data_IF_846776383185
#
_entry.id   IF_846776383185
#
_cell.length_a   1.000
_cell.length_b   1.000
_cell.length_c   1.000
_cell.angle_alpha   90.00
_cell.angle_beta   90.00
_cell.angle_gamma   90.00
#
_symmetry.space_group_name_H-M   'P 1'
#
loop_
_entity.id
_entity.type
_entity.pdbx_description
1 polymer ?
#
# COMPACT_ATOMS: atom_id res chain seq x y z
N UNK A 1 -11.90 0.31 25.79
CA UNK A 1 -10.76 0.65 26.70
C UNK A 1 -9.84 1.07 25.52
N UNK A 2 -9.97 2.42 24.97
CA UNK A 2 -9.04 3.06 24.20
C UNK A 2 -7.20 2.89 24.03
N UNK A 3 -6.94 2.21 23.24
CA UNK A 3 -5.05 2.04 22.52
C UNK A 3 -4.26 2.85 23.06
N UNK A 4 -3.90 2.91 24.13
CA UNK A 4 -2.98 4.07 24.16
C UNK A 4 -1.68 3.89 24.02
N UNK A 5 -1.57 4.93 22.88
CA UNK A 5 0.11 4.91 22.35
C UNK A 5 1.09 5.80 23.45
N UNK A 6 2.38 5.39 23.48
CA UNK A 6 3.10 5.56 24.47
C UNK A 6 3.48 7.44 23.54
N UNK A 7 3.65 8.01 24.36
CA UNK A 7 3.47 9.77 23.99
C UNK A 7 5.14 9.71 23.43
N UNK A 8 5.55 9.87 21.92
CA UNK A 8 6.80 10.57 21.39
C UNK A 8 7.73 10.83 22.49
N UNK A 9 6.98 12.11 22.93
CA UNK A 9 8.02 13.14 23.39
C UNK A 9 8.50 12.50 24.78
N UNK A 10 7.74 11.29 25.78
CA UNK A 10 8.09 11.06 26.64
C UNK A 10 10.14 10.68 26.87
N UNK A 11 10.01 11.17 28.37
CA UNK A 11 11.86 10.82 28.37
C UNK A 11 12.60 9.65 27.74
N UNK A 12 12.07 8.95 27.84
CA UNK A 12 12.42 7.12 27.62
C UNK A 12 12.23 7.28 26.04
N UNK A 13 11.56 7.30 25.58
CA UNK A 13 11.27 7.87 23.94
C UNK A 13 12.17 8.51 23.27
N UNK A 14 12.26 9.75 23.76
CA UNK A 14 13.57 10.62 23.55
C UNK A 14 14.83 10.36 23.49
N UNK A 15 15.12 9.63 25.11
CA UNK A 15 16.45 8.47 25.17
C UNK A 15 16.63 7.94 24.10
N UNK A 16 15.66 6.53 23.78
CA UNK A 16 15.83 5.95 22.94
C UNK A 16 16.20 6.11 21.57
N UNK A 17 15.37 7.43 20.83
CA UNK A 17 15.38 7.51 19.92
C UNK A 17 16.99 8.67 19.42
N UNK A 18 17.45 8.97 20.00
CA UNK A 18 18.35 9.23 19.97
C UNK A 18 18.83 10.54 19.40
N UNK A 19 17.82 11.52 20.04
CA UNK A 19 17.23 12.30 19.15
C UNK A 19 16.51 12.81 17.68
N UNK A 20 16.51 11.45 17.60
CA UNK A 20 15.92 11.21 15.77
C UNK A 20 14.50 11.78 15.15
N UNK A 21 13.77 12.46 16.73
CA UNK A 21 12.47 12.92 16.70
C UNK A 21 12.58 14.28 16.73
N UNK A 22 13.73 14.81 16.55
CA UNK A 22 14.12 16.63 15.87
C UNK A 22 14.02 16.26 14.70
N UNK A 23 15.02 15.02 13.80
CA UNK A 23 15.09 15.47 12.28
C UNK A 23 13.92 14.61 11.83
N UNK A 24 13.07 13.64 11.93
CA UNK A 24 12.07 13.42 11.26
C UNK A 24 10.89 13.45 11.89
N UNK A 25 10.05 13.63 11.13
CA UNK A 25 8.50 14.69 11.53
C UNK A 25 7.55 13.52 12.25
N UNK A 26 7.34 13.91 13.51
CA UNK A 26 6.83 12.72 14.23
C UNK A 26 5.29 13.67 14.29
N UNK A 27 4.06 12.83 14.01
CA UNK A 27 2.71 13.05 13.98
C UNK A 27 1.80 11.91 14.61
N UNK A 28 1.16 12.64 15.35
CA UNK A 28 0.19 11.53 16.53
C UNK A 28 -1.11 11.68 16.25
N UNK A 29 -1.75 10.86 17.41
CA UNK A 29 -3.40 10.88 16.73
C UNK A 29 -3.81 10.83 15.61
N UNK A 30 -2.93 10.33 14.65
CA UNK A 30 -3.87 10.41 13.26
C UNK A 30 -4.53 9.17 12.54
N UNK A 31 -5.64 9.35 12.38
CA UNK A 31 -6.26 8.14 11.70
C UNK A 31 -5.74 7.87 10.05
N UNK A 32 -5.92 6.34 9.94
CA UNK A 32 -4.87 5.86 8.53
C UNK A 32 -6.53 6.39 7.83
N UNK A 33 -7.57 6.21 8.30
CA UNK A 33 -9.06 6.68 7.21
C UNK A 33 -8.29 7.81 6.39
N UNK A 34 -8.18 9.05 6.93
CA UNK A 34 -7.86 10.78 6.55
C UNK A 34 -6.76 10.45 6.19
N UNK A 35 -5.30 9.56 6.64
CA UNK A 35 -4.61 9.49 5.48
C UNK A 35 -4.81 9.05 3.99
N UNK A 36 -6.01 8.15 3.84
CA UNK A 36 -6.18 7.53 2.42
C UNK A 36 -7.05 8.35 2.11
N UNK A 37 -7.85 9.22 2.68
CA UNK A 37 -8.75 10.13 1.58
C UNK A 37 -7.79 10.69 0.98
N UNK A 38 -6.76 11.56 1.40
CA UNK A 38 -5.72 12.50 0.95
C UNK A 38 -4.87 11.67 -0.13
N UNK A 39 -4.51 10.50 0.15
CA UNK A 39 -3.67 9.75 -0.87
C UNK A 39 -4.56 9.52 -2.06
N UNK A 40 -6.54 9.17 -2.39
CA UNK A 40 -7.36 8.99 -3.27
C UNK A 40 -7.20 10.32 -4.35
N UNK A 41 -7.23 11.26 -3.43
CA UNK A 41 -7.04 12.80 -4.31
C UNK A 41 -5.67 12.54 -5.22
N UNK A 42 -4.48 12.18 -4.69
CA UNK A 42 -3.59 11.96 -5.75
C UNK A 42 -3.46 10.90 -6.66
N UNK A 43 -4.43 10.06 -6.56
CA UNK A 43 -4.57 9.61 -7.54
C UNK A 43 -5.98 9.65 -9.00
N UNK A 44 -6.02 11.19 -8.76
CA UNK A 44 -6.28 11.31 -10.31
C UNK A 44 -7.36 10.85 -10.67
N UNK A 45 -8.59 10.92 -10.03
CA UNK A 45 -9.67 11.05 -11.39
C UNK A 45 -10.28 12.07 -11.05
N UNK A 46 -9.89 12.92 -11.59
CA UNK A 46 -11.04 14.26 -11.83
C UNK A 46 -11.58 14.07 -12.76
N UNK A 47 -12.70 13.61 -12.40
CA UNK A 47 -13.80 13.70 -13.45
C UNK A 47 -14.54 15.37 -13.59
N UNK A 48 -13.75 15.89 -14.66
CA UNK A 48 -13.94 17.08 -14.89
C UNK A 48 -14.41 17.04 -16.50
N UNK A 49 -16.02 17.34 -16.88
CA UNK A 49 -15.96 17.46 -18.21
C UNK A 49 -16.72 16.42 -18.89
N UNK A 50 -17.91 16.52 -19.19
CA UNK A 50 -18.93 17.81 -19.52
C UNK A 50 -20.69 17.41 -19.60
N UNK A 51 -21.75 17.55 -19.52
CA UNK A 51 -23.00 17.18 -20.15
C UNK A 51 -22.98 17.36 -21.51
N UNK A 52 -22.75 15.97 -21.60
CA UNK A 52 -23.12 15.58 -23.16
C UNK A 52 -24.83 14.83 -23.32
N UNK A 53 -25.78 16.21 -23.55
CA UNK A 53 -27.12 15.67 -23.98
C UNK A 53 -26.86 14.49 -24.78
N UNK A 54 -28.23 13.51 -24.21
CA UNK A 54 -28.51 12.79 -25.19
C UNK A 54 -29.85 13.50 -26.24
N UNK A 55 -28.90 13.15 -27.49
CA UNK A 55 -29.96 13.59 -28.79
C UNK A 55 -29.59 12.92 -29.98
N UNK A 56 -30.79 11.86 -30.60
CA UNK A 56 -31.23 10.94 -31.19
C UNK A 56 -31.47 11.65 -32.47
N UNK A 57 -30.42 10.87 -33.81
CA UNK A 57 -31.49 10.25 -34.42
C UNK A 57 -30.49 9.78 -35.54
N UNK A 58 -31.42 8.95 -36.24
CA UNK A 58 -31.48 7.73 -37.56
C UNK A 58 -30.50 8.85 -38.92
N UNK A 59 -29.51 8.06 -39.63
CA UNK A 59 -30.50 7.31 -40.77
C UNK A 59 -29.23 6.51 -41.54
N UNK A 60 -29.30 5.40 -42.10
CA UNK A 60 -28.72 4.78 -43.20
C UNK A 60 -27.97 5.09 -44.06
N UNK A 61 -26.98 4.78 -44.61
CA UNK A 61 -26.36 4.19 -45.72
C UNK A 61 -25.31 2.72 -45.86
N UNK A 62 -25.37 2.36 -47.34
CA UNK A 62 -24.66 1.22 -47.77
C UNK A 62 -23.20 1.18 -48.02
N UNK A 63 -22.25 -0.19 -47.62
CA UNK A 63 -21.44 -0.55 -48.71
C UNK A 63 -20.17 0.19 -48.52
N UNK A 64 -19.27 -0.63 -48.40
CA UNK A 64 -17.93 -0.60 -48.90
C UNK A 64 -16.86 -1.46 -48.16
N UNK A 65 -15.97 -3.02 -48.70
CA UNK A 65 -15.08 -3.26 -48.08
C UNK A 65 -14.12 -2.67 -47.62
N UNK A 66 -13.28 -2.20 -46.33
CA UNK A 66 -12.35 -2.03 -46.46
C UNK A 66 -11.66 -3.20 -45.26
N UNK A 67 -10.15 -3.41 -45.31
CA UNK A 67 -9.21 -4.26 -45.02
C UNK A 67 -9.54 -4.36 -43.48
N UNK A 68 -9.70 -5.10 -42.73
CA UNK A 68 -9.06 -4.65 -41.31
C UNK A 68 -7.96 -5.81 -40.51
N UNK A 69 -6.85 -4.97 -40.99
CA UNK A 69 -5.30 -5.61 -39.80
C UNK A 69 -5.72 -5.36 -38.45
N UNK A 70 -5.50 -6.65 -38.13
CA UNK A 70 -5.16 -7.21 -36.61
C UNK A 70 -4.18 -6.31 -36.07
N UNK A 71 -5.24 -4.70 -35.78
CA UNK A 71 -4.04 -4.27 -34.95
C UNK A 71 -4.65 -5.08 -33.90
N UNK A 72 -3.23 -5.56 -32.61
CA UNK A 72 -3.05 -5.99 -31.42
C UNK A 72 -3.48 -4.50 -30.83
N UNK A 73 -4.14 -4.54 -29.63
CA UNK A 73 -4.75 -3.62 -28.67
C UNK A 73 -3.73 -3.22 -28.30
N UNK A 74 -2.73 -2.39 -28.77
CA UNK A 74 -1.27 -1.44 -27.82
C UNK A 74 -2.26 -1.13 -26.63
N UNK A 75 -1.43 -1.85 -25.53
CA UNK A 75 -1.45 -2.38 -23.96
C UNK A 75 -1.24 -0.97 -23.70
N UNK A 76 -2.24 -0.08 -23.51
CA UNK A 76 -2.15 1.50 -22.79
C UNK A 76 -1.32 1.08 -21.66
N UNK A 77 0.09 1.62 -21.50
CA UNK A 77 0.74 1.71 -20.31
C UNK A 77 -0.07 1.40 -18.59
N UNK A 78 -0.82 0.74 -18.17
CA UNK A 78 -1.16 0.40 -16.62
C UNK A 78 -0.52 1.57 -15.94
N UNK A 79 -1.24 2.81 -15.74
CA UNK A 79 -0.66 2.95 -14.41
C UNK A 79 -0.14 2.80 -13.36
N UNK A 80 0.84 2.53 -13.34
CA UNK A 80 1.29 1.95 -12.25
C UNK A 80 0.93 2.81 -10.77
N UNK A 81 0.37 1.43 -9.79
CA UNK A 81 -0.14 2.52 -8.64
C UNK A 81 0.63 3.09 -7.68
N UNK A 82 0.54 4.60 -7.77
CA UNK A 82 1.15 5.34 -6.56
C UNK A 82 1.42 5.16 -5.60
N UNK A 83 1.23 4.48 -4.81
CA UNK A 83 1.27 3.78 -3.45
C UNK A 83 1.57 2.19 -3.21
N UNK A 84 2.11 1.71 -2.03
CA UNK A 84 1.26 0.51 -1.77
C UNK A 84 0.94 0.95 0.05
N UNK A 85 0.05 -0.31 0.34
CA UNK A 85 -0.45 0.09 2.01
C UNK A 85 0.49 -1.40 2.40
N UNK A 86 1.17 -1.40 3.37
CA UNK A 86 1.98 -2.51 3.82
C UNK A 86 1.86 -2.63 4.94
N UNK A 87 1.45 -3.76 5.75
CA UNK A 87 0.88 -4.21 6.90
C UNK A 87 2.03 -5.78 7.44
N UNK A 88 2.51 -4.85 8.64
CA UNK A 88 3.09 -5.93 9.46
C UNK A 88 3.05 -6.22 11.21
N UNK A 89 2.77 -7.66 10.84
CA UNK A 89 2.67 -7.64 12.41
C UNK A 89 2.11 -8.89 13.01
N UNK A 90 2.43 -9.38 14.29
CA UNK A 90 3.04 -10.94 14.41
C UNK A 90 2.04 -11.57 14.27
N UNK A 91 0.42 -11.26 14.43
CA UNK A 91 -0.69 -12.12 14.68
C UNK A 91 -0.70 -12.98 13.29
N UNK A 92 -0.41 -14.09 13.37
CA UNK A 92 -0.69 -15.24 12.42
C UNK A 92 -2.02 -16.10 12.46
N UNK A 93 -2.61 -15.75 13.56
CA UNK A 93 -4.52 -15.70 13.16
C UNK A 93 -5.22 -15.05 12.51
N UNK A 94 -5.58 -15.27 11.48
CA UNK A 94 -5.84 -15.43 10.62
C UNK A 94 -7.59 -15.20 10.87
N UNK A 95 -8.54 -14.47 9.74
CA UNK A 95 -9.80 -14.20 9.58
C UNK A 95 -10.98 -13.39 10.11
N UNK A 96 -11.35 -12.08 9.31
CA UNK A 96 -12.90 -12.34 9.21
C UNK A 96 -12.92 -11.17 8.23
N UNK A 97 -12.28 -11.41 7.15
CA UNK A 97 -12.81 -10.45 5.90
C UNK A 97 -12.73 -11.84 4.89
N UNK A 98 -14.10 -11.42 3.90
CA UNK A 98 -14.41 -12.75 3.52
C UNK A 98 -13.47 -12.62 2.22
N UNK A 99 -12.46 -11.51 2.09
CA UNK A 99 -11.55 -12.28 1.12
C UNK A 99 -9.95 -11.70 1.81
N UNK A 100 -9.13 -12.81 2.43
CA UNK A 100 -8.22 -12.27 3.04
C UNK A 100 -7.24 -11.81 2.22
N UNK A 101 -6.24 -10.90 3.13
CA UNK A 101 -4.87 -9.64 2.02
C UNK A 101 -3.93 -10.60 1.83
N UNK A 102 -3.33 -10.63 0.61
CA UNK A 102 -1.95 -11.20 0.35
C UNK A 102 -1.17 -11.38 1.28
N UNK A 103 -0.48 -12.59 1.30
CA UNK A 103 0.58 -12.13 2.58
C UNK A 103 1.99 -12.48 1.31
N UNK A 104 3.16 -11.23 1.93
CA UNK A 104 4.40 -11.69 1.10
C UNK A 104 5.54 -12.02 2.28
N UNK A 105 6.69 -12.54 2.18
CA UNK A 105 7.85 -12.76 2.47
C UNK A 105 8.42 -10.89 2.42
N UNK A 106 9.03 -10.81 3.34
CA UNK A 106 9.40 -9.25 3.41
C UNK A 106 10.41 -9.09 2.23
N UNK A 107 10.73 -10.14 2.10
CA UNK A 107 12.12 -10.09 0.77
C UNK A 107 11.49 -10.22 -0.40
N UNK A 108 10.45 -10.96 -0.75
CA UNK A 108 9.93 -11.01 -1.87
C UNK A 108 8.78 -10.17 -2.65
N UNK A 109 8.12 -8.85 -1.90
CA UNK A 109 7.66 -7.67 -2.20
C UNK A 109 8.57 -7.01 -3.13
N UNK A 110 8.41 -6.52 -4.37
CA UNK A 110 9.42 -5.47 -5.12
C UNK A 110 9.14 -3.86 -4.23
N UNK A 111 9.59 -3.64 -3.55
CA UNK A 111 9.04 -2.27 -2.86
C UNK A 111 9.54 -0.79 -4.42
N UNK A 112 10.02 -1.52 -5.37
CA UNK A 112 10.16 -0.61 -6.01
C UNK A 112 9.52 0.28 -7.13
N UNK A 113 8.45 -0.80 -7.26
CA UNK A 113 7.11 -0.54 -7.57
C UNK A 113 6.38 0.41 -7.52
N UNK A 114 6.34 0.69 -6.32
CA UNK A 114 5.80 2.12 -5.20
C UNK A 114 6.58 3.39 -5.68
N UNK A 115 5.90 4.58 -5.47
CA UNK A 115 5.97 5.93 -5.58
C UNK A 115 5.87 6.17 -3.92
N UNK A 116 5.12 6.19 -3.41
CA UNK A 116 4.66 6.29 -2.06
C UNK A 116 4.32 4.56 -1.52
N UNK A 117 4.57 4.69 -0.21
CA UNK A 117 4.79 3.35 0.90
C UNK A 117 4.33 3.66 2.14
N UNK A 118 3.48 2.86 2.35
CA UNK A 118 2.69 3.45 4.07
C UNK A 118 2.54 2.19 4.51
N UNK A 119 3.73 1.80 5.37
CA UNK A 119 3.93 0.96 6.47
C UNK A 119 3.74 0.87 7.40
N UNK A 120 2.60 -0.01 8.02
CA UNK A 120 1.67 -0.09 8.92
C UNK A 120 2.29 -1.22 10.09
N UNK A 121 2.81 -0.68 11.21
CA UNK A 121 3.49 -1.90 12.02
C UNK A 121 2.11 -2.24 13.08
N UNK A 122 2.07 -3.50 13.98
CA UNK A 122 1.47 -3.79 15.05
C UNK A 122 1.93 -3.46 16.22
N UNK A 123 1.27 -3.35 16.91
CA UNK A 123 1.24 -2.86 18.34
C UNK A 123 2.36 -4.11 19.19
N UNK A 124 3.11 -4.32 20.18
CA UNK A 124 3.75 -5.67 20.55
C UNK A 124 3.15 -6.78 20.93
N UNK A 125 1.71 -6.28 21.50
CA UNK A 125 1.17 -7.47 22.35
C UNK A 125 -0.13 -7.86 21.34
N UNK A 126 -0.70 -6.64 20.77
CA UNK A 126 -2.27 -6.80 20.46
C UNK A 126 -2.35 -6.66 18.88
N UNK A 127 -0.89 -6.73 18.23
CA UNK A 127 -1.02 -6.12 16.60
C UNK A 127 -1.43 -5.21 15.77
N UNK A 128 -2.26 -5.09 14.60
CA UNK A 128 -2.66 -4.49 13.99
C UNK A 128 -4.37 -4.62 14.56
N UNK A 129 -5.02 -3.24 14.56
CA UNK A 129 -6.44 -3.09 15.32
C UNK A 129 -7.37 -3.62 14.29
N UNK A 130 -8.29 -4.20 14.65
CA UNK A 130 -9.41 -4.53 13.57
C UNK A 130 -9.53 -3.58 12.68
N UNK A 131 -9.90 -2.36 13.08
CA UNK A 131 -10.26 -0.87 12.30
C UNK A 131 -8.78 -0.91 10.87
N UNK A 132 -7.82 -1.67 11.09
CA UNK A 132 -7.04 -1.22 10.03
C UNK A 132 -7.06 -2.39 9.46
N UNK A 133 -7.68 -3.34 9.89
CA UNK A 133 -7.37 -4.30 9.22
C UNK A 133 -8.69 -4.17 7.96
N UNK A 134 -9.87 -4.25 8.56
CA UNK A 134 -11.19 -3.60 7.92
C UNK A 134 -10.53 -2.51 6.53
N UNK A 135 -10.08 -1.07 7.20
CA UNK A 135 -9.74 -0.38 6.47
C UNK A 135 -8.65 -0.60 5.18
N UNK A 136 -7.72 -1.68 5.19
CA UNK A 136 -6.57 -2.30 4.07
C UNK A 136 -8.01 -3.19 3.47
N UNK A 137 -8.80 -4.00 3.66
CA UNK A 137 -9.44 -4.47 2.68
C UNK A 137 -10.73 -3.78 1.94
N UNK A 138 -11.00 -2.58 2.59
CA UNK A 138 -11.94 -1.41 2.10
C UNK A 138 -11.00 -1.13 0.60
N UNK A 139 -9.98 -0.98 0.83
CA UNK A 139 -8.60 -0.11 0.14
C UNK A 139 -8.72 -1.32 -0.93
N UNK A 140 -8.39 -2.06 -0.76
CA UNK A 140 -8.23 -3.41 -1.51
C UNK A 140 -9.38 -3.90 -2.55
N UNK A 141 -10.33 -3.70 -1.74
CA UNK A 141 -11.69 -4.03 -2.80
C UNK A 141 -11.78 -2.52 -3.93
N UNK A 142 -11.64 -1.75 -3.29
CA UNK A 142 -11.93 -0.13 -4.13
C UNK A 142 -10.72 -0.25 -5.39
N UNK A 143 -9.54 -1.00 -5.11
CA UNK A 143 -8.22 -1.02 -5.76
C UNK A 143 -8.48 -2.28 -6.80
N UNK A 144 -9.34 -2.17 -7.93
CA UNK A 144 -9.88 -3.91 -8.82
C UNK A 144 -7.98 -3.08 -9.63
N UNK A 145 -7.31 -3.26 -9.07
CA UNK A 145 -5.48 -3.46 -10.29
C UNK A 145 -4.81 -4.21 -11.14
N UNK A 146 -5.62 -4.97 -12.13
CA UNK A 146 -5.04 -6.12 -12.83
C UNK A 146 -3.35 -5.60 -12.60
N UNK A 147 -2.56 -5.60 -11.73
CA UNK A 147 -1.01 -5.35 -11.57
C UNK A 147 -0.72 -6.90 -11.38
N UNK A 148 0.69 -7.16 -11.45
CA UNK A 148 1.44 -8.14 -11.09
C UNK A 148 1.94 -8.15 -9.43
N UNK A 149 1.79 -7.62 -8.79
CA UNK A 149 2.03 -7.26 -7.19
C UNK A 149 0.67 -6.27 -6.33
N UNK A 150 0.06 -7.01 -5.63
CA UNK A 150 -0.93 -6.20 -5.24
C UNK A 150 -0.69 -4.70 -4.33
N UNK A 151 -1.39 -3.89 -4.63
CA UNK A 151 -1.21 -2.24 -3.59
C UNK A 151 -1.19 -2.54 -2.03
N UNK A 152 -2.09 -3.79 -2.00
CA UNK A 152 -2.44 -3.73 -0.30
C UNK A 152 -1.70 -4.87 0.42
N UNK A 153 -0.80 -4.94 0.71
CA UNK A 153 -0.50 -6.57 1.99
C UNK A 153 -0.07 -6.58 2.89
N UNK A 154 0.20 -7.63 3.52
CA UNK A 154 0.72 -8.39 5.21
C UNK A 154 2.00 -8.60 4.22
N UNK A 155 3.16 -7.85 5.51
CA UNK A 155 4.44 -8.32 4.76
C UNK A 155 4.81 -9.78 6.14
N UNK A 156 5.63 -10.77 5.83
CA UNK A 156 5.66 -11.70 6.31
C UNK A 156 7.63 -11.80 6.89
N UNK A 157 7.40 -11.23 8.27
CA UNK A 157 9.77 -11.99 8.50
C UNK A 157 9.73 -13.37 8.82
N UNK A 158 10.22 -14.55 8.30
CA UNK A 158 10.60 -15.62 8.37
C UNK A 158 10.55 -15.89 9.44
N UNK A 159 10.12 -16.40 10.54
CA UNK A 159 11.37 -16.71 12.09
C UNK A 159 11.22 -18.20 12.61
N UNK A 160 12.35 -18.68 12.93
CA UNK A 160 12.79 -19.71 13.61
C UNK A 160 11.62 -20.35 13.96
N UNK A 161 11.33 -22.07 13.98
CA UNK A 161 10.17 -22.32 15.06
C UNK A 161 10.28 -22.27 16.20
N UNK A 162 9.27 -22.10 17.06
CA UNK A 162 9.59 -21.28 18.28
C UNK A 162 9.24 -20.27 18.76
N UNK A 163 9.65 -19.21 17.89
CA UNK A 163 9.06 -17.88 18.37
C UNK A 163 8.01 -17.15 17.68
N UNK A 164 7.30 -16.50 18.55
CA UNK A 164 5.93 -16.45 18.11
C UNK A 164 5.98 -14.78 17.06
N UNK A 165 7.20 -14.17 18.01
CA UNK A 165 7.03 -12.56 17.25
C UNK A 165 8.00 -12.11 17.36
N UNK A 166 8.48 -10.64 16.76
CA UNK A 166 9.61 -10.12 16.82
C UNK A 166 9.30 -8.70 18.24
N UNK A 167 10.27 -8.06 18.44
CA UNK A 167 9.55 -6.79 18.83
C UNK A 167 9.59 -5.45 17.46
N UNK A 168 8.80 -4.65 17.48
CA UNK A 168 8.12 -4.03 16.54
C UNK A 168 8.88 -3.12 15.82
N UNK A 169 10.31 -3.07 16.41
CA UNK A 169 11.20 -1.72 16.62
C UNK A 169 12.01 -2.97 15.32
N UNK A 170 12.83 -3.62 15.67
CA UNK A 170 13.64 -4.99 15.21
C UNK A 170 12.44 -5.15 13.95
N UNK A 171 11.76 -6.28 13.78
CA UNK A 171 10.70 -5.68 12.94
C UNK A 171 10.50 -4.88 11.66
N UNK A 172 9.79 -3.75 12.41
CA UNK A 172 9.97 -2.20 11.70
C UNK A 172 11.62 -2.08 10.45
N UNK A 173 12.89 -2.28 11.38
CA UNK A 173 14.36 -1.89 10.97
C UNK A 173 14.74 -3.07 10.09
N UNK A 174 14.09 -4.28 10.12
CA UNK A 174 14.74 -5.41 9.04
C UNK A 174 13.60 -5.16 7.97
N UNK A 175 11.92 -4.78 7.95
CA UNK A 175 11.60 -4.40 6.93
C UNK A 175 12.15 -2.70 6.15
N UNK A 176 12.26 -2.00 6.81
CA UNK A 176 12.84 -0.72 6.49
C UNK A 176 14.48 -1.23 5.72
N UNK A 177 15.27 -1.63 5.79
CA UNK A 177 16.28 -1.98 5.77
C UNK A 177 16.03 -2.53 3.93
N UNK A 178 15.21 -3.78 4.15
CA UNK A 178 15.16 -4.36 2.87
C UNK A 178 14.64 -3.43 1.88
N UNK A 179 14.02 -2.18 2.17
CA UNK A 179 13.30 -1.46 0.72
C UNK A 179 13.95 -0.65 0.39
N UNK A 180 15.23 0.20 1.63
CA UNK A 180 16.90 0.73 1.30
C UNK A 180 17.94 -0.04 0.08
N UNK A 181 17.29 -1.51 0.78
CA UNK A 181 18.41 -2.45 0.07
C UNK A 181 18.02 -1.96 -1.31
N UNK A 182 16.92 -2.86 -1.97
CA UNK A 182 16.10 -3.14 -2.98
C UNK A 182 16.26 -0.99 -3.41
N UNK A 183 16.08 -0.19 -3.21
CA UNK A 183 16.16 1.21 -3.86
C UNK A 183 17.82 1.60 -3.94
N UNK A 184 18.64 0.86 -3.19
CA UNK A 184 20.33 1.00 -3.38
C UNK A 184 20.45 0.01 -4.48
N UNK A 185 20.31 -1.37 -5.23
CA UNK A 185 20.55 -2.58 -5.90
C UNK A 185 20.36 -1.73 -7.01
N UNK A 186 18.53 -1.04 -6.92
CA UNK A 186 18.27 -0.34 -7.88
C UNK A 186 19.32 0.63 -8.42
N UNK A 187 19.92 1.49 -8.07
CA UNK A 187 20.55 2.35 -8.27
C UNK A 187 21.98 2.40 -8.99
N UNK A 188 22.39 0.66 -8.96
CA UNK A 188 23.60 0.41 -9.17
C UNK A 188 23.79 -0.39 -11.09
N UNK A 189 23.26 0.19 -11.95
CA UNK A 189 22.90 0.27 -13.25
C UNK A 189 23.36 1.60 -13.54
N UNK A 190 24.83 1.95 -14.36
CA UNK A 190 24.89 2.78 -15.14
C UNK A 190 26.51 3.31 -14.29
N UNK A 191 27.94 3.07 -14.05
CA UNK A 191 28.44 3.79 -14.34
C UNK A 191 29.60 3.40 -15.11
#
# INVERSE_FOLDING_TARGET
MGLRCCDPWDSKVLRSGCGAQFYMPVITNYRLSSLLDNIQYDSGCSDTGEDAVWDGNATENSSAREVVSESSPTITEKSSPSFALLLADSNDSQIDAREPLPIFSYTDADYRTFKKIYLVVGGETEGLSHDILQIAANVKTSIHSRILQPTVARLRIPLLHNMDSLNSSNAFSIIVYEMLRQFQSGKTGVS
#
